data_IF_766524274168
#
_entry.id   IF_766524274168
#
_cell.length_a   1.000
_cell.length_b   1.000
_cell.length_c   1.000
_cell.angle_alpha   90.00
_cell.angle_beta   90.00
_cell.angle_gamma   90.00
#
_symmetry.space_group_name_H-M   'P 1'
#
loop_
_entity.id
_entity.type
_entity.pdbx_description
1 polymer ?
#
# COMPACT_ATOMS: atom_id res chain seq x y z
N UNK A 1 -3.85 -23.53 5.71
CA UNK A 1 -4.26 -22.28 6.80
C UNK A 1 -5.50 -22.79 6.85
N UNK A 2 -6.41 -23.46 7.66
CA UNK A 2 -7.68 -23.71 7.54
C UNK A 2 -8.96 -22.31 8.01
N UNK A 3 -10.09 -22.18 7.90
CA UNK A 3 -11.10 -21.21 8.15
C UNK A 3 -10.83 -20.89 9.67
N UNK A 4 -10.54 -22.22 10.32
CA UNK A 4 -11.02 -22.41 11.78
C UNK A 4 -9.92 -21.99 12.44
N UNK A 5 -8.65 -22.42 12.14
CA UNK A 5 -7.35 -22.09 12.31
C UNK A 5 -7.36 -20.12 12.20
N UNK A 6 -8.08 -19.36 11.43
CA UNK A 6 -7.98 -18.02 11.38
C UNK A 6 -8.81 -17.68 12.68
N UNK A 7 -10.33 -18.14 12.78
CA UNK A 7 -11.23 -17.86 13.57
C UNK A 7 -10.64 -18.14 14.92
N UNK A 8 -9.70 -18.82 14.98
CA UNK A 8 -8.48 -19.11 16.57
C UNK A 8 -8.07 -18.13 16.76
N UNK A 9 -7.16 -17.60 15.35
CA UNK A 9 -6.35 -16.62 15.64
C UNK A 9 -6.97 -15.17 16.01
N UNK A 10 -8.05 -14.92 15.09
CA UNK A 10 -8.50 -13.49 15.48
C UNK A 10 -8.92 -13.84 16.80
N UNK A 11 -9.97 -14.96 17.84
CA UNK A 11 -10.74 -14.67 18.56
C UNK A 11 -9.64 -14.60 20.16
N UNK A 12 -8.19 -15.38 19.81
CA UNK A 12 -7.28 -15.45 20.86
C UNK A 12 -6.48 -13.49 20.94
N UNK A 13 -6.38 -13.15 19.20
CA UNK A 13 -6.22 -11.43 19.17
C UNK A 13 -7.08 -10.29 19.76
N UNK A 14 -8.46 -10.50 19.61
CA UNK A 14 -9.63 -10.19 20.48
C UNK A 14 -9.55 -9.67 21.89
N UNK A 15 -8.87 -11.06 21.99
CA UNK A 15 -8.75 -11.30 23.90
C UNK A 15 -7.48 -10.41 24.38
N UNK A 16 -6.39 -10.78 23.39
CA UNK A 16 -5.42 -9.68 23.58
C UNK A 16 -5.70 -8.45 23.87
N UNK A 17 -6.25 -7.52 22.42
CA UNK A 17 -6.67 -6.27 22.28
C UNK A 17 -7.60 -5.45 23.20
N UNK A 18 -8.31 -6.48 24.03
CA UNK A 18 -9.26 -6.34 25.33
C UNK A 18 -8.40 -6.42 26.63
N UNK A 19 -7.60 -7.47 26.83
CA UNK A 19 -7.05 -7.22 27.65
C UNK A 19 -5.49 -5.76 28.02
N UNK A 20 -5.26 -5.59 26.86
CA UNK A 20 -4.56 -4.44 26.32
C UNK A 20 -5.46 -2.67 26.66
N UNK A 21 -6.84 -2.93 26.83
CA UNK A 21 -7.22 -1.63 26.89
C UNK A 21 -6.97 -1.19 25.53
N UNK A 22 -7.34 -1.74 24.37
CA UNK A 22 -7.01 -1.51 23.03
C UNK A 22 -8.14 -1.49 22.22
N UNK A 23 -9.31 -2.21 23.16
CA UNK A 23 -10.78 -2.70 22.70
C UNK A 23 -12.01 -1.92 22.65
N UNK A 24 -11.75 -0.76 22.96
CA UNK A 24 -12.67 0.12 22.70
C UNK A 24 -12.19 1.90 22.09
N UNK A 25 -13.12 2.12 21.42
CA UNK A 25 -12.46 3.80 21.10
C UNK A 25 -11.78 4.07 20.02
N UNK A 26 -11.53 3.99 18.50
CA UNK A 26 -11.45 4.74 17.44
C UNK A 26 -12.92 5.04 16.57
N UNK A 27 -13.62 5.78 16.91
CA UNK A 27 -14.30 6.90 16.02
C UNK A 27 -13.18 7.17 14.96
N UNK A 28 -13.51 6.41 13.29
CA UNK A 28 -13.16 7.12 12.63
C UNK A 28 -13.92 8.44 12.36
N UNK A 29 -13.28 9.64 12.83
CA UNK A 29 -13.70 11.02 12.75
C UNK A 29 -13.22 10.96 11.14
N UNK A 30 -14.31 10.87 10.21
CA UNK A 30 -14.36 11.65 8.69
C UNK A 30 -14.83 12.96 9.09
N UNK A 31 -13.83 13.99 9.20
CA UNK A 31 -14.02 15.29 9.53
C UNK A 31 -13.28 15.86 8.39
N UNK A 32 -14.68 15.64 7.27
CA UNK A 32 -14.01 16.10 5.90
C UNK A 32 -14.26 18.03 6.35
N UNK A 33 -13.04 18.12 6.46
CA UNK A 33 -12.89 19.68 6.45
C UNK A 33 -12.23 20.56 5.15
N UNK A 34 -12.87 20.66 4.18
CA UNK A 34 -12.47 21.13 3.10
C UNK A 34 -11.37 22.08 3.20
N UNK A 35 -9.82 21.48 3.00
CA UNK A 35 -8.37 22.25 2.52
C UNK A 35 -9.50 23.22 1.06
N UNK A 36 -9.78 23.97 0.81
CA UNK A 36 -10.03 24.93 0.07
C UNK A 36 -8.70 25.77 0.08
N UNK A 37 -7.57 25.07 -0.25
CA UNK A 37 -6.48 25.76 -0.45
C UNK A 37 -5.76 26.17 -2.10
N UNK A 38 -5.93 27.66 -2.33
CA UNK A 38 -5.94 27.48 -3.30
C UNK A 38 -4.92 26.99 -4.23
N UNK A 39 -5.42 26.69 -5.56
CA UNK A 39 -4.58 26.32 -6.89
C UNK A 39 -3.61 27.41 -7.54
N UNK A 40 -2.03 27.14 -6.77
CA UNK A 40 -1.37 27.37 -8.00
C UNK A 40 -0.83 26.15 -8.61
N UNK A 41 -0.68 26.26 -10.09
CA UNK A 41 -0.06 25.61 -10.72
C UNK A 41 1.55 25.39 -10.09
N UNK A 42 2.43 24.23 -10.00
CA UNK A 42 3.41 24.19 -9.69
C UNK A 42 4.69 24.19 -11.10
N UNK A 43 4.02 24.57 -11.91
CA UNK A 43 4.69 24.76 -13.19
C UNK A 43 5.04 26.02 -13.39
N UNK A 44 5.54 27.20 -12.52
CA UNK A 44 6.16 28.36 -13.41
C UNK A 44 7.28 28.77 -12.32
N UNK A 45 8.38 27.77 -11.74
CA UNK A 45 9.12 28.26 -11.00
C UNK A 45 10.74 27.51 -11.68
N UNK A 46 10.91 26.92 -12.48
CA UNK A 46 11.98 26.43 -13.23
C UNK A 46 12.43 26.79 -14.68
N UNK A 47 12.51 28.21 -15.10
CA UNK A 47 12.96 28.43 -16.41
C UNK A 47 13.78 30.04 -15.85
N UNK A 48 15.23 29.75 -15.58
CA UNK A 48 16.13 30.30 -15.75
C UNK A 48 17.79 30.12 -15.82
N UNK A 49 17.90 30.35 -17.24
CA UNK A 49 20.00 30.47 -17.43
C UNK A 49 20.86 29.26 -16.58
N UNK A 50 21.29 28.66 -17.69
CA UNK A 50 22.89 28.91 -18.08
C UNK A 50 23.44 27.36 -19.16
N UNK A 51 23.19 28.17 -20.68
CA UNK A 51 24.55 27.69 -21.33
C UNK A 51 25.67 27.56 -20.99
N UNK A 52 26.73 27.31 -21.14
CA UNK A 52 28.21 27.12 -21.10
C UNK A 52 28.78 26.08 -21.58
N UNK A 53 29.92 26.31 -22.78
CA UNK A 53 30.20 25.22 -23.20
C UNK A 53 31.59 24.80 -22.11
N UNK A 54 31.63 23.29 -22.60
CA UNK A 54 33.23 22.38 -22.43
C UNK A 54 32.94 21.48 -23.31
N UNK A 55 34.23 21.55 -24.26
CA UNK A 55 34.68 20.45 -25.28
C UNK A 55 35.10 18.67 -24.76
N UNK A 56 35.20 17.72 -26.07
CA UNK A 56 35.90 16.75 -25.36
C UNK A 56 36.73 16.34 -24.43
N UNK A 57 37.00 15.08 -24.27
CA UNK A 57 38.01 14.31 -24.52
C UNK A 57 38.07 13.23 -23.44
N UNK A 58 38.09 11.71 -24.01
CA UNK A 58 38.87 10.43 -23.91
C UNK A 58 38.88 9.66 -22.39
N UNK A 59 38.52 8.69 -22.52
CA UNK A 59 39.04 7.10 -22.53
C UNK A 59 39.56 7.17 -20.95
N UNK A 60 38.87 6.22 -20.15
CA UNK A 60 39.72 5.50 -19.50
C UNK A 60 39.20 4.55 -18.10
N UNK A 61 38.91 3.28 -18.17
CA UNK A 61 38.92 2.39 -17.09
C UNK A 61 38.04 3.23 -15.71
N UNK A 62 37.10 2.82 -15.07
CA UNK A 62 36.50 2.85 -13.90
C UNK A 62 36.74 1.11 -13.19
N UNK A 63 37.29 1.49 -12.23
CA UNK A 63 37.39 -0.27 -11.27
C UNK A 63 36.04 -0.14 -10.81
N UNK A 64 35.35 -1.35 -10.38
CA UNK A 64 34.42 -1.98 -10.37
C UNK A 64 34.86 -1.43 -8.33
N UNK A 65 34.54 -0.53 -8.02
CA UNK A 65 34.60 -0.71 -6.39
C UNK A 65 33.61 -1.20 -5.97
N UNK A 66 33.44 -1.88 -4.97
CA UNK A 66 32.91 -2.62 -4.29
C UNK A 66 32.39 -1.61 -3.30
N UNK A 67 31.01 -1.13 -3.68
CA UNK A 67 30.32 -0.30 -2.74
C UNK A 67 29.84 -0.90 -1.07
N UNK A 68 29.85 -0.31 -0.36
CA UNK A 68 30.10 -0.98 1.14
C UNK A 68 28.31 -1.13 1.49
N UNK A 69 28.23 -2.22 1.90
CA UNK A 69 26.76 -3.38 1.94
C UNK A 69 26.10 -2.75 3.31
N UNK A 70 26.18 -1.57 3.51
CA UNK A 70 25.50 -0.95 4.67
C UNK A 70 24.40 -0.11 4.73
N UNK A 71 23.82 0.34 3.16
CA UNK A 71 23.01 1.30 3.09
C UNK A 71 21.33 0.86 2.90
N UNK A 72 21.26 -0.27 3.26
CA UNK A 72 20.24 -0.82 3.24
C UNK A 72 19.41 -1.82 4.55
N UNK A 73 18.52 -1.50 4.91
CA UNK A 73 17.61 -2.22 6.23
C UNK A 73 16.66 -3.16 5.66
N UNK A 74 16.61 -4.26 6.74
CA UNK A 74 16.06 -5.66 6.05
C UNK A 74 14.15 -5.51 6.66
N UNK A 75 13.65 -5.48 6.41
CA UNK A 75 12.16 -5.21 7.36
C UNK A 75 11.15 -6.56 7.74
N UNK A 76 10.51 -6.70 8.61
CA UNK A 76 9.77 -7.68 8.69
C UNK A 76 8.71 -7.46 8.37
N UNK A 77 8.47 -7.63 6.88
CA UNK A 77 7.07 -7.32 6.43
C UNK A 77 6.67 -8.71 5.45
N UNK A 78 4.86 -9.46 5.50
CA UNK A 78 4.67 -10.88 4.65
C UNK A 78 5.31 -10.21 2.84
N UNK A 79 5.45 -11.45 2.82
CA UNK A 79 5.61 -11.24 1.00
C UNK A 79 4.64 -11.20 0.76
N UNK A 80 4.43 -10.38 -1.31
CA UNK A 80 3.42 -9.99 -1.75
C UNK A 80 2.70 -11.20 -1.67
N UNK A 81 3.03 -12.50 -1.52
CA UNK A 81 1.99 -13.65 -1.46
C UNK A 81 1.46 -13.88 -0.73
N UNK A 82 2.23 -13.94 0.53
CA UNK A 82 1.24 -13.50 1.70
C UNK A 82 0.21 -12.38 1.97
N UNK A 83 0.15 -10.95 1.42
CA UNK A 83 -0.80 -10.59 1.81
C UNK A 83 -1.61 -10.39 0.22
N UNK A 84 -0.94 -11.33 -0.21
CA UNK A 84 -2.03 -11.18 -1.70
C UNK A 84 -3.77 -11.62 -1.27
N UNK A 85 -3.96 -12.36 -0.23
CA UNK A 85 -5.35 -13.13 0.09
C UNK A 85 -6.27 -12.12 0.84
N UNK A 86 -5.07 -11.28 1.59
CA UNK A 86 -5.43 -10.25 2.62
C UNK A 86 -6.09 -9.09 1.49
N UNK A 87 -5.20 -8.58 0.28
CA UNK A 87 -5.70 -7.41 -0.28
C UNK A 87 -6.69 -8.00 -1.43
N UNK A 88 -7.08 -8.95 -1.86
CA UNK A 88 -8.27 -9.29 -2.51
C UNK A 88 -9.31 -9.14 -1.64
N UNK A 89 -9.30 -9.84 -0.16
CA UNK A 89 -10.59 -10.04 0.38
C UNK A 89 -10.63 -8.27 1.01
N UNK A 90 -10.22 -7.27 0.91
CA UNK A 90 -10.31 -6.44 1.37
C UNK A 90 -11.28 -5.02 -0.09
N UNK A 91 -10.37 -5.71 -1.36
CA UNK A 91 -10.99 -5.24 -2.06
C UNK A 91 -12.20 -5.45 -2.57
N UNK A 92 -12.59 -6.73 -1.98
CA UNK A 92 -13.74 -7.23 -2.49
C UNK A 92 -14.77 -6.43 -1.32
N UNK A 93 -14.67 -6.77 -0.32
CA UNK A 93 -15.45 -6.06 0.71
C UNK A 93 -15.59 -4.57 0.11
N UNK A 94 -14.72 -3.98 -0.15
CA UNK A 94 -14.76 -2.37 -0.46
C UNK A 94 -15.69 -2.37 -2.17
N UNK A 95 -15.40 -3.25 -3.57
CA UNK A 95 -16.17 -3.04 -4.60
C UNK A 95 -17.51 -3.38 -4.24
N UNK A 96 -17.72 -4.53 -3.61
CA UNK A 96 -19.41 -4.99 -2.60
C UNK A 96 -20.25 -4.26 -2.28
N UNK A 97 -19.30 -2.87 -1.93
CA UNK A 97 -19.96 -1.73 -1.38
C UNK A 97 -20.71 -0.71 -2.40
N UNK A 98 -19.99 -0.68 -3.59
CA UNK A 98 -19.96 0.27 -4.67
C UNK A 98 -18.61 0.53 -5.76
N UNK A 99 -18.65 1.10 -6.62
CA UNK A 99 -17.84 1.95 -7.64
C UNK A 99 -16.98 2.76 -6.80
N UNK A 100 -17.52 3.56 -6.07
CA UNK A 100 -16.74 4.68 -5.44
C UNK A 100 -15.60 4.26 -4.45
N UNK A 101 -16.11 2.89 -3.72
CA UNK A 101 -15.51 2.19 -2.86
C UNK A 101 -14.03 1.34 -3.71
N UNK A 102 -14.69 0.78 -4.66
CA UNK A 102 -13.47 -0.23 -5.65
C UNK A 102 -12.93 0.93 -5.83
N UNK A 103 -12.23 1.96 -5.80
CA UNK A 103 -11.29 2.43 -6.21
C UNK A 103 -10.38 3.09 -5.07
N UNK A 104 -10.55 2.74 -4.00
CA UNK A 104 -9.39 3.04 -2.58
C UNK A 104 -9.40 1.66 -2.76
N UNK A 105 -9.44 0.19 -3.44
CA UNK A 105 -8.57 -0.80 -2.99
C UNK A 105 -8.66 -1.69 -4.55
N UNK A 106 -8.01 -2.00 -5.48
CA UNK A 106 -7.58 -2.57 -6.54
C UNK A 106 -6.77 -3.38 -7.01
N UNK A 107 -6.81 -4.54 -7.71
CA UNK A 107 -4.90 -5.00 -8.82
C UNK A 107 -5.97 -4.75 -10.02
N UNK A 108 -4.75 -4.08 -10.70
CA UNK A 108 -4.31 -3.34 -12.12
C UNK A 108 -3.45 -3.97 -12.75
N UNK A 109 -3.22 -4.38 -13.76
CA UNK A 109 -1.78 -4.75 -14.22
C UNK A 109 -0.69 -5.41 -13.61
N UNK A 110 0.07 -4.76 -13.43
CA UNK A 110 1.18 -4.74 -12.51
C UNK A 110 1.17 -4.00 -11.17
N UNK A 111 -0.08 -3.44 -10.45
CA UNK A 111 -0.19 -3.11 -9.52
C UNK A 111 -1.04 -3.06 -8.48
N UNK A 112 -1.04 -3.45 -7.37
CA UNK A 112 -2.17 -3.45 -5.99
C UNK A 112 -2.26 -2.26 -5.49
N UNK A 113 -3.45 -1.68 -5.34
CA UNK A 113 -3.62 -0.36 -5.01
C UNK A 113 -4.64 -0.01 -3.54
N UNK A 114 -4.12 0.39 -2.30
CA UNK A 114 -4.75 0.87 -1.31
C UNK A 114 -5.23 2.33 -1.30
N UNK A 115 -6.00 2.80 -0.82
CA UNK A 115 -5.93 4.38 -0.14
C UNK A 115 -7.21 4.83 0.41
N UNK A 116 -7.46 4.99 1.92
CA UNK A 116 -8.46 4.83 2.32
C UNK A 116 -9.39 6.25 2.51
N UNK A 117 -8.74 7.13 1.48
CA UNK A 117 -9.85 8.21 1.34
C UNK A 117 -9.19 9.78 2.06
N UNK A 118 -8.41 9.41 2.99
CA UNK A 118 -7.99 10.52 3.70
C UNK A 118 -6.54 11.15 3.07
N UNK A 119 -6.61 10.64 2.12
CA UNK A 119 -5.07 11.00 1.80
C UNK A 119 -3.53 9.75 2.47
N UNK A 120 -4.18 8.35 2.83
CA UNK A 120 -3.52 7.64 3.25
C UNK A 120 -3.40 6.82 1.96
N UNK A 121 -1.83 6.34 1.59
CA UNK A 121 -2.10 5.28 0.47
C UNK A 121 -0.94 4.86 0.42
N UNK A 122 -1.04 3.33 -0.36
CA UNK A 122 -0.13 2.37 -0.53
C UNK A 122 -0.33 1.42 -2.01
N UNK A 123 0.62 1.90 -2.56
CA UNK A 123 0.53 0.83 -4.05
C UNK A 123 1.89 -0.41 -4.25
N UNK A 124 1.46 -1.62 -4.15
CA UNK A 124 2.38 -2.87 -5.02
C UNK A 124 2.62 -2.67 -6.34
N UNK A 125 3.98 -2.07 -6.41
CA UNK A 125 3.88 -2.43 -7.67
C UNK A 125 5.03 -3.24 -8.17
N UNK A 126 4.55 -4.28 -9.31
CA UNK A 126 5.81 -5.24 -9.64
C UNK A 126 6.73 -4.91 -10.87
N UNK A 127 8.17 -5.20 -10.15
CA UNK A 127 9.00 -4.74 -11.20
C UNK A 127 9.29 -5.77 -12.41
N UNK A 128 9.54 -6.99 -11.76
CA UNK A 128 9.40 -8.69 -12.20
C UNK A 128 8.60 -10.13 -11.80
N UNK A 129 8.53 -10.84 -11.97
CA UNK A 129 8.00 -11.72 -11.51
C UNK A 129 7.69 -12.22 -9.97
N UNK A 130 9.15 -11.72 -9.71
CA UNK A 130 9.57 -11.47 -8.30
C UNK A 130 10.03 -10.87 -7.48
N UNK A 131 10.28 -9.79 -8.09
CA UNK A 131 11.07 -8.10 -7.65
C UNK A 131 9.59 -7.42 -7.50
N UNK A 132 9.50 -6.82 -6.74
CA UNK A 132 8.46 -5.47 -6.24
C UNK A 132 8.42 -4.50 -5.19
N UNK A 133 8.13 -3.38 -6.00
CA UNK A 133 8.01 -2.13 -4.53
C UNK A 133 6.99 -2.29 -4.13
N UNK A 134 6.95 -2.08 -2.98
CA UNK A 134 6.23 -0.91 -2.17
C UNK A 134 6.18 0.23 -2.02
N UNK A 135 5.51 0.90 -2.33
CA UNK A 135 5.25 2.80 -1.98
C UNK A 135 4.07 3.44 -1.69
N UNK A 136 4.13 4.23 -0.60
CA UNK A 136 2.99 5.00 -0.17
C UNK A 136 3.50 6.01 0.83
N UNK A 137 2.33 6.31 1.46
CA UNK A 137 2.47 7.80 2.17
C UNK A 137 1.45 7.84 3.10
N UNK A 138 1.67 8.42 4.52
CA UNK A 138 0.60 8.47 5.63
C UNK A 138 0.89 9.65 5.92
N UNK A 139 -0.22 10.74 5.48
CA UNK A 139 -0.44 12.14 5.52
C UNK A 139 0.11 12.74 6.96
N UNK A 140 -0.16 12.00 7.80
CA UNK A 140 0.39 12.74 9.18
C UNK A 140 0.98 12.02 9.66
N UNK A 141 1.51 10.99 9.37
CA UNK A 141 2.70 10.37 10.11
C UNK A 141 3.81 10.11 9.16
N UNK A 142 4.09 10.66 8.17
CA UNK A 142 5.45 10.40 7.06
C UNK A 142 6.46 12.30 7.43
N UNK A 143 7.39 11.75 7.85
CA UNK A 143 8.52 12.48 8.10
C UNK A 143 9.37 12.30 7.45
N UNK A 144 9.60 11.67 6.13
CA UNK A 144 10.30 11.56 4.97
C UNK A 144 10.07 12.27 4.19
N UNK A 145 10.74 13.73 3.70
CA UNK A 145 10.40 14.69 2.92
C UNK A 145 11.43 14.17 1.88
N UNK A 146 10.64 13.10 0.58
CA UNK A 146 11.59 13.02 -0.72
C UNK A 146 11.27 14.18 -1.89
N UNK A 147 12.19 14.11 -2.27
CA UNK A 147 12.13 14.74 -3.50
C UNK A 147 11.47 16.46 -3.53
N UNK A 148 10.58 16.84 -4.04
CA UNK A 148 9.47 17.88 -4.38
C UNK A 148 8.78 18.10 -2.99
N UNK A 149 8.84 17.14 -2.05
CA UNK A 149 8.21 16.93 -0.88
C UNK A 149 9.22 18.26 0.32
N UNK A 150 10.14 18.02 -0.13
CA UNK A 150 11.64 18.41 0.69
C UNK A 150 11.64 20.07 0.53
N UNK A 151 11.34 20.26 -0.96
CA UNK A 151 11.15 21.93 -0.99
C UNK A 151 9.78 22.55 -0.67
N UNK A 152 8.70 21.98 -0.73
CA UNK A 152 6.97 22.22 -0.75
C UNK A 152 6.53 22.40 0.89
N UNK A 153 7.39 21.40 1.90
CA UNK A 153 7.42 21.45 2.93
C UNK A 153 8.94 22.35 3.67
N UNK A 154 9.32 23.04 2.95
CA UNK A 154 10.58 23.45 3.43
C UNK A 154 11.73 22.39 4.60
N UNK A 155 11.98 21.12 4.29
CA UNK A 155 12.34 20.18 5.15
C UNK A 155 13.77 19.88 4.37
N UNK A 156 14.21 19.41 5.13
CA UNK A 156 15.47 18.34 4.84
C UNK A 156 15.16 17.17 4.14
N UNK A 157 15.94 17.10 2.76
CA UNK A 157 15.42 15.99 2.10
C UNK A 157 15.60 14.52 2.53
N UNK A 158 15.03 13.63 2.30
CA UNK A 158 15.11 12.32 2.63
C UNK A 158 15.49 11.55 1.62
N UNK A 159 16.65 10.82 1.05
CA UNK A 159 16.76 10.06 -0.35
C UNK A 159 16.10 8.54 -0.37
N UNK A 160 15.22 8.22 -0.23
CA UNK A 160 14.21 7.28 0.07
C UNK A 160 14.89 6.07 -1.31
N UNK A 161 15.80 6.31 -2.09
CA UNK A 161 16.54 5.54 -2.82
C UNK A 161 18.33 5.42 -2.66
N UNK A 162 18.95 5.83 -1.58
CA UNK A 162 19.76 5.79 -1.10
C UNK A 162 20.33 4.71 -0.87
N UNK A 163 21.39 4.01 -1.58
CA UNK A 163 22.18 2.94 -1.66
C UNK A 163 21.54 1.64 -2.52
N UNK A 164 20.10 1.55 -2.84
CA UNK A 164 19.26 0.50 -3.00
C UNK A 164 19.27 0.65 -4.90
N UNK A 165 19.17 -0.83 -5.28
CA UNK A 165 19.19 -0.85 -6.69
C UNK A 165 18.16 0.41 -7.61
N UNK A 166 18.83 0.15 -8.65
CA UNK A 166 18.26 1.50 -9.92
C UNK A 166 16.67 1.13 -9.81
N UNK A 167 16.58 -0.68 -9.91
CA UNK A 167 15.34 -0.80 -10.58
C UNK A 167 14.40 -0.29 -9.70
N UNK A 168 14.36 0.02 -8.62
CA UNK A 168 13.35 0.68 -7.38
C UNK A 168 13.10 1.97 -7.80
N UNK A 169 14.21 3.03 -8.43
CA UNK A 169 13.33 4.33 -8.95
C UNK A 169 13.01 4.20 -10.16
N UNK A 170 13.51 2.87 -11.09
CA UNK A 170 12.00 3.08 -12.35
C UNK A 170 11.04 2.39 -12.15
N UNK A 171 10.71 1.26 -11.33
CA UNK A 171 9.29 1.23 -11.01
C UNK A 171 8.92 2.26 -10.31
N UNK A 172 8.91 3.20 -9.52
CA UNK A 172 8.67 4.05 -8.87
C UNK A 172 8.29 5.41 -9.42
N UNK A 173 9.01 5.75 -10.90
CA UNK A 173 9.10 6.78 -11.70
C UNK A 173 7.83 7.76 -12.03
N UNK A 174 6.81 6.67 -11.88
CA UNK A 174 5.40 7.03 -12.05
C UNK A 174 4.90 7.76 -10.98
N UNK A 175 5.39 7.56 -9.87
CA UNK A 175 4.57 8.02 -8.34
C UNK A 175 5.78 9.81 -8.60
N UNK A 176 7.12 9.52 -8.64
CA UNK A 176 8.17 10.51 -8.71
C UNK A 176 7.68 11.59 -9.40
N UNK A 177 7.11 11.46 -10.97
CA UNK A 177 6.20 12.60 -11.56
C UNK A 177 5.48 12.77 -11.47
N UNK A 178 4.47 12.13 -10.57
CA UNK A 178 2.95 12.20 -10.14
C UNK A 178 3.09 13.39 -8.62
N UNK A 179 4.61 12.99 -8.21
CA UNK A 179 4.08 14.02 -6.94
C UNK A 179 4.91 15.07 -7.11
N UNK A 180 5.44 15.51 -8.31
CA UNK A 180 6.39 16.75 -8.71
C UNK A 180 4.83 17.63 -9.39
N UNK A 181 4.10 16.69 -10.29
CA UNK A 181 3.01 17.25 -10.65
C UNK A 181 1.22 17.74 -10.04
N UNK A 182 1.61 16.87 -8.46
CA UNK A 182 -0.27 16.74 -8.53
C UNK A 182 -0.36 16.67 -6.69
N UNK A 183 1.05 16.31 -5.96
CA UNK A 183 1.58 16.63 -5.11
C UNK A 183 1.35 15.20 -4.02
N UNK A 184 1.13 13.90 -5.14
CA UNK A 184 1.04 12.58 -4.36
C UNK A 184 2.37 12.40 -3.65
N UNK A 185 2.36 12.86 -2.66
CA UNK A 185 3.85 12.76 -1.72
C UNK A 185 4.05 11.37 -1.14
N UNK A 186 5.87 10.86 -1.24
CA UNK A 186 6.09 9.63 -1.22
C UNK A 186 6.46 9.67 -0.21
N UNK A 187 6.05 8.46 1.04
CA UNK A 187 6.70 8.45 2.29
C UNK A 187 7.76 7.81 2.53
N UNK A 188 7.24 6.49 1.98
CA UNK A 188 7.96 5.06 1.84
C UNK A 188 8.48 4.47 0.76
N UNK A 189 9.60 3.73 0.84
CA UNK A 189 9.83 2.88 -0.51
C UNK A 189 10.66 1.58 -0.23
N UNK A 190 9.56 0.31 -0.39
CA UNK A 190 10.30 -1.08 -0.01
C UNK A 190 10.81 -2.02 -1.16
N UNK A 191 11.40 -2.14 -1.47
CA UNK A 191 11.89 -3.07 -2.55
C UNK A 191 11.89 -4.75 -1.66
N UNK A 192 10.85 -5.46 -2.35
CA UNK A 192 11.17 -7.23 -2.22
C UNK A 192 12.08 -7.82 -3.37
N UNK A 193 13.19 -8.34 -2.73
CA UNK A 193 14.07 -8.83 -3.70
C UNK A 193 13.63 -10.13 -4.61
N UNK A 194 12.36 -10.99 -4.14
CA UNK A 194 11.99 -12.14 -4.41
C UNK A 194 12.01 -12.87 -2.93
N UNK A 195 12.73 -12.41 -1.88
CA UNK A 195 13.43 -13.19 -0.88
C UNK A 195 12.28 -12.61 0.40
N UNK A 196 13.39 -11.49 0.43
CA UNK A 196 12.95 -10.37 1.46
C UNK A 196 12.47 -9.09 1.39
N UNK A 197 11.78 -8.31 2.49
CA UNK A 197 11.85 -6.43 2.13
C UNK A 197 12.91 -6.06 2.43
N UNK A 198 12.99 -5.01 1.84
CA UNK A 198 14.21 -3.98 2.39
C UNK A 198 14.24 -2.77 2.40
N UNK A 199 15.00 -1.57 2.65
CA UNK A 199 14.73 -0.23 2.54
C UNK A 199 15.76 0.69 2.61
N UNK A 200 16.27 1.64 2.11
CA UNK A 200 16.84 2.81 2.53
C UNK A 200 16.98 2.89 3.50
N UNK A 201 18.70 2.95 4.22
CA UNK A 201 18.73 3.34 5.41
C UNK A 201 18.64 4.88 5.87
N UNK A 202 17.55 4.98 6.65
CA UNK A 202 17.11 6.45 6.69
C UNK A 202 16.30 6.37 8.32
N UNK A 203 16.26 6.87 8.87
CA UNK A 203 16.04 7.01 10.42
C UNK A 203 14.67 8.15 10.79
N UNK A 204 14.00 8.52 10.09
CA UNK A 204 13.15 9.56 10.54
C UNK A 204 11.66 8.83 9.93
N UNK A 205 10.57 8.83 10.74
CA UNK A 205 9.44 8.04 10.68
C UNK A 205 8.91 8.31 8.91
N UNK A 206 8.43 6.99 8.52
CA UNK A 206 7.82 7.17 7.16
C UNK A 206 6.74 7.06 7.00
N UNK A 207 6.06 6.73 8.11
CA UNK A 207 4.54 6.47 8.02
C UNK A 207 3.65 4.78 8.01
N UNK A 208 4.90 3.97 7.60
CA UNK A 208 4.22 2.50 7.13
C UNK A 208 3.55 2.11 8.50
N UNK A 209 4.17 2.56 9.89
CA UNK A 209 3.19 1.18 11.03
C UNK A 209 1.95 1.92 11.00
N UNK A 210 2.23 3.32 10.78
CA UNK A 210 1.01 4.33 11.17
C UNK A 210 -0.35 4.09 10.25
N UNK A 211 0.18 4.26 9.05
CA UNK A 211 -0.72 3.67 7.80
C UNK A 211 -1.54 2.52 8.23
N UNK A 212 -1.01 1.58 8.97
CA UNK A 212 -2.13 -0.13 9.55
C UNK A 212 -2.45 -0.36 8.60
N UNK A 213 -1.76 -0.53 7.37
CA UNK A 213 -2.21 -1.52 6.31
C UNK A 213 -2.85 -2.71 6.55
N UNK A 214 -4.12 -2.81 6.11
CA UNK A 214 -5.06 -4.09 5.82
C UNK A 214 -4.29 -5.51 5.76
N UNK A 215 -3.44 -5.16 4.60
CA UNK A 215 -2.59 -6.38 4.46
C UNK A 215 -1.58 -6.77 5.15
N UNK A 216 -0.96 -6.21 6.18
CA UNK A 216 -0.05 -5.75 7.04
C UNK A 216 0.05 -7.72 7.46
N UNK A 217 -1.47 -8.26 8.63
CA UNK A 217 -1.37 -9.40 9.25
C UNK A 217 -3.16 -9.81 8.80
N UNK A 218 -3.13 -11.03 8.99
CA UNK A 218 -4.65 -11.72 9.33
C UNK A 218 -5.60 -10.89 9.68
N UNK A 219 -4.92 -10.75 11.34
CA UNK A 219 -5.72 -9.59 12.95
C UNK A 219 -6.08 -8.44 12.05
N UNK A 220 -5.08 -7.60 11.49
CA UNK A 220 -5.40 -6.50 10.82
C UNK A 220 -6.31 -6.59 9.67
N UNK A 221 -6.13 -7.15 8.98
CA UNK A 221 -7.05 -7.64 7.73
C UNK A 221 -8.46 -7.85 8.57
N UNK A 222 -8.82 -9.15 9.28
CA UNK A 222 -10.00 -9.52 10.07
C UNK A 222 -10.81 -8.42 10.62
N UNK A 223 -10.01 -7.52 11.25
CA UNK A 223 -10.82 -6.33 12.16
C UNK A 223 -11.10 -5.41 11.17
N UNK A 224 -10.09 -4.70 10.02
CA UNK A 224 -10.61 -3.56 8.85
C UNK A 224 -11.86 -4.50 8.18
N UNK A 225 -12.02 -5.97 7.57
CA UNK A 225 -13.12 -6.15 7.18
C UNK A 225 -14.27 -5.94 7.74
N UNK A 226 -14.13 -6.25 9.35
CA UNK A 226 -15.09 -6.45 9.93
C UNK A 226 -15.96 -5.05 10.67
N UNK A 227 -14.93 -3.94 10.41
CA UNK A 227 -15.10 -2.50 11.06
C UNK A 227 -16.37 -2.23 9.83
N UNK A 228 -15.64 -2.40 8.42
CA UNK A 228 -16.18 -1.90 7.27
C UNK A 228 -17.67 -2.12 7.23
N UNK A 229 -17.67 -4.05 7.44
CA UNK A 229 -18.89 -4.36 6.95
C UNK A 229 -19.69 -3.92 8.02
N UNK A 230 -19.62 -4.09 9.22
CA UNK A 230 -20.09 -3.66 10.23
C UNK A 230 -21.40 -2.19 10.11
N UNK A 231 -19.72 -1.31 10.18
CA UNK A 231 -20.16 0.17 9.90
C UNK A 231 -21.39 0.58 8.53
N UNK A 232 -21.26 -0.27 7.62
CA UNK A 232 -22.39 -0.10 6.64
C UNK A 232 -24.11 -0.75 6.74
N UNK A 233 -23.74 -2.11 7.41
CA UNK A 233 -24.97 -3.32 8.26
C UNK A 233 -24.67 -3.35 9.66
N UNK A 234 -24.58 -2.34 10.60
CA UNK A 234 -24.97 -2.43 11.95
C UNK A 234 -25.80 -3.63 12.59
N UNK A 235 -26.94 -3.88 11.79
CA UNK A 235 -27.64 -5.01 12.34
C UNK A 235 -27.36 -6.45 11.67
N UNK A 236 -26.52 -6.01 10.59
CA UNK A 236 -26.22 -8.12 10.36
C UNK A 236 -24.13 -8.00 10.76
N UNK A 237 -24.23 -8.30 11.45
CA UNK A 237 -22.35 -8.19 12.31
C UNK A 237 -21.61 -9.21 11.53
N UNK A 238 -20.72 -9.12 10.96
CA UNK A 238 -19.86 -10.06 10.27
C UNK A 238 -19.26 -10.60 11.60
N UNK A 239 -19.51 -12.44 10.93
CA UNK A 239 -18.99 -12.90 12.15
C UNK A 239 -18.00 -13.65 12.22
N UNK A 240 -16.84 -14.05 13.23
CA UNK A 240 -15.14 -14.80 12.81
C UNK A 240 -15.59 -15.29 11.95
N UNK A 241 -16.18 -15.94 11.74
CA UNK A 241 -16.47 -17.48 10.62
C UNK A 241 -16.21 -16.57 8.84
N UNK A 242 -17.25 -15.28 8.46
CA UNK A 242 -17.40 -14.89 7.75
C UNK A 242 -16.15 -14.34 6.71
N UNK A 243 -16.07 -13.84 7.80
CA UNK A 243 -14.32 -12.89 7.64
C UNK A 243 -13.07 -14.14 7.32
N UNK A 244 -13.00 -14.72 8.35
CA UNK A 244 -11.81 -15.84 7.84
C UNK A 244 -12.00 -16.66 6.28
N UNK A 245 -13.45 -16.79 6.14
CA UNK A 245 -13.91 -17.29 5.11
C UNK A 245 -13.70 -16.66 3.99
N UNK A 246 -13.54 -14.85 4.35
CA UNK A 246 -13.34 -13.96 3.15
C UNK A 246 -11.96 -14.04 3.10
N UNK A 247 -10.99 -14.09 3.81
CA UNK A 247 -9.67 -14.55 3.82
C UNK A 247 -9.13 -15.19 3.54
N UNK A 248 -9.58 -16.70 3.88
CA UNK A 248 -9.08 -17.54 3.75
C UNK A 248 -9.17 -17.97 1.67
N UNK A 249 -10.01 -17.50 1.17
CA UNK A 249 -10.69 -17.42 -0.09
C UNK A 249 -9.52 -16.82 -1.27
N UNK A 250 -9.74 -15.25 -0.53
CA UNK A 250 -8.75 -14.32 -0.89
C UNK A 250 -8.82 -14.05 -2.28
N UNK A 251 -7.88 -14.43 -3.53
CA UNK A 251 -7.96 -14.20 -4.55
C UNK A 251 -8.67 -15.01 -5.42
N UNK A 252 -9.04 -15.75 -4.89
CA UNK A 252 -10.09 -16.86 -5.08
C UNK A 252 -11.56 -17.03 -4.57
N UNK A 253 -12.09 -16.17 -4.64
CA UNK A 253 -13.31 -16.18 -4.30
C UNK A 253 -14.31 -16.36 -4.73
N UNK A 254 -15.31 -17.20 -4.75
CA UNK A 254 -16.26 -18.36 -5.43
C UNK A 254 -17.38 -17.07 -5.19
N UNK A 255 -18.08 -17.24 -6.40
CA UNK A 255 -19.81 -16.64 -5.77
C UNK A 255 -20.57 -17.39 -4.64
N UNK A 256 -20.59 -18.52 -4.53
CA UNK A 256 -21.05 -19.11 -3.39
C UNK A 256 -20.29 -18.70 -2.01
N UNK A 257 -19.36 -18.21 -1.77
CA UNK A 257 -19.08 -17.84 -0.66
C UNK A 257 -19.22 -16.82 -0.56
N UNK A 258 -19.11 -15.75 -1.60
CA UNK A 258 -19.68 -14.28 -2.04
C UNK A 258 -20.80 -14.18 -1.57
N UNK A 259 -22.20 -15.09 -2.06
CA UNK A 259 -22.84 -14.94 -1.96
C UNK A 259 -23.59 -15.11 -0.11
N UNK A 260 -22.64 -15.73 0.68
CA UNK A 260 -23.55 -16.03 2.20
C UNK A 260 -22.87 -14.59 2.77
N UNK A 261 -21.74 -14.44 2.57
CA UNK A 261 -21.08 -13.13 2.82
C UNK A 261 -22.10 -11.58 2.89
N UNK A 262 -22.03 -11.55 1.64
CA UNK A 262 -22.71 -10.10 0.86
C UNK A 262 -24.11 -10.10 0.76
N UNK A 263 -24.91 -11.42 0.05
CA UNK A 263 -26.17 -11.68 -0.66
C UNK A 263 -27.51 -10.92 0.78
N UNK A 264 -27.16 -11.70 1.29
CA UNK A 264 -28.15 -11.37 2.78
C UNK A 264 -28.05 -9.55 3.13
N UNK A 265 -26.63 -8.98 3.45
CA UNK A 265 -26.71 -7.45 3.12
C UNK A 265 -26.65 -6.86 2.36
N UNK A 266 -27.21 -7.32 1.04
CA UNK A 266 -27.54 -6.69 -0.49
C UNK A 266 -26.61 -5.72 -0.91
N UNK A 267 -25.42 -6.66 -0.88
CA UNK A 267 -23.98 -5.82 -1.42
C UNK A 267 -24.09 -6.82 -2.73
N UNK A 268 -22.86 -5.79 -3.31
CA UNK A 268 -22.68 -6.51 -4.93
C UNK A 268 -21.72 -7.70 -4.92
N UNK A 269 -22.32 -8.97 -4.97
CA UNK A 269 -21.53 -10.15 -4.80
C UNK A 269 -20.46 -10.20 -6.15
N UNK A 270 -20.93 -9.94 -7.67
CA UNK A 270 -20.50 -9.43 -8.78
C UNK A 270 -19.14 -9.00 -8.79
N UNK A 271 -19.36 -7.74 -8.44
CA UNK A 271 -18.09 -6.19 -8.35
C UNK A 271 -17.28 -7.55 -6.82
N UNK A 272 -17.68 -7.66 -5.44
CA UNK A 272 -17.02 -8.92 -5.13
C UNK A 272 -15.94 -9.73 -5.66
N UNK A 273 -16.64 -10.42 -6.53
CA UNK A 273 -15.82 -11.80 -6.78
C UNK A 273 -14.53 -11.02 -8.08
N UNK A 274 -15.80 -10.02 -8.93
CA UNK A 274 -14.37 -9.96 -9.82
C UNK A 274 -12.91 -9.07 -9.05
N UNK A 275 -13.32 -8.10 -8.51
CA UNK A 275 -12.22 -7.62 -7.55
C UNK A 275 -11.27 -8.36 -6.72
N UNK A 276 -11.79 -9.28 -6.21
CA UNK A 276 -10.95 -10.58 -5.67
C UNK A 276 -10.17 -10.92 -6.51
N UNK A 277 -10.72 -11.41 -7.53
CA UNK A 277 -9.72 -12.55 -8.89
C UNK A 277 -9.28 -11.83 -9.60
N UNK A 278 -8.90 -10.41 -9.42
CA UNK A 278 -8.39 -9.59 -10.52
C UNK A 278 -6.79 -8.90 -9.45
N UNK A 279 -6.85 -9.67 -8.75
CA UNK A 279 -5.63 -9.83 -7.94
C UNK A 279 -4.68 -11.58 -8.11
N UNK A 280 -4.59 -11.62 -9.64
CA UNK A 280 -3.79 -12.84 -10.00
C UNK A 280 -2.07 -13.24 -10.45
N UNK A 281 -1.61 -13.77 -10.02
CA UNK A 281 -0.40 -13.88 -10.11
C UNK A 281 0.02 -13.16 -11.31
N UNK A 282 1.27 -12.03 -11.75
CA UNK A 282 1.67 -11.53 -12.81
C UNK A 282 1.40 -12.89 -13.93
N UNK A 283 1.01 -12.63 -15.32
CA UNK A 283 0.83 -13.82 -16.21
C UNK A 283 2.40 -14.04 -16.62
N UNK A 284 2.84 -15.38 -16.91
CA UNK A 284 3.94 -15.50 -17.25
C UNK A 284 4.78 -14.97 -18.64
N UNK A 285 5.03 -13.86 -18.44
CA UNK A 285 6.01 -13.23 -19.78
C UNK A 285 6.70 -14.55 -20.49
N UNK A 286 6.42 -14.74 -21.18
CA UNK A 286 8.03 -15.79 -22.41
C UNK A 286 9.00 -14.01 -22.39
N UNK A 287 9.87 -14.34 -21.59
CA UNK A 287 11.52 -13.79 -22.03
C UNK A 287 12.13 -14.64 -22.79
#
# INVERSE_FOLDING_TARGET
MTPDELVERWDNQQAADIADGKGDSRRFSTRSELATGGHRPIGDLLDDERADHVTRSDCSARATTAVPSRLVRTLAIPSPEKMRPRWASYAAVSAARGSRWAEGCYARGATWHFDDGGGNWADLRWHSRSEAVLIGYDHEYSETYFDAAADYFDRSETDLFAGVPSWWRHAASGYIERQRRTGEWIGFVYGFDGYRWSRADYTEPDGFDALGLPFSSDATCSRRIADLLNSWKPHDRATSHTVASLLYRGHTLDRSTADSVFGARRLDVDAAVAAANAFTPLPRGDH
#
